data_IF_082092136331
#
_entry.id   IF_082092136331
#
_cell.length_a   1.000
_cell.length_b   1.000
_cell.length_c   1.000
_cell.angle_alpha   90.00
_cell.angle_beta   90.00
_cell.angle_gamma   90.00
#
_symmetry.space_group_name_H-M   'P 1'
#
loop_
_entity.id
_entity.type
_entity.pdbx_description
1 polymer ?
#
# COMPACT_ATOMS: atom_id res chain seq x y z
N UNK A 1 -44.68 43.10 -6.59
CA UNK A 1 -43.39 43.20 -7.67
C UNK A 1 -42.35 42.22 -7.00
N UNK A 2 -41.75 41.25 -7.47
CA UNK A 2 -40.83 40.80 -7.40
C UNK A 2 -39.75 40.90 -7.89
N UNK A 3 -38.82 41.42 -6.73
CA UNK A 3 -37.47 42.45 -7.25
C UNK A 3 -36.62 41.21 -7.18
N UNK A 4 -36.36 40.98 -8.61
CA UNK A 4 -35.35 39.98 -9.24
C UNK A 4 -33.94 40.69 -9.23
N UNK A 5 -32.89 40.45 -7.58
CA UNK A 5 -31.66 40.83 -7.25
C UNK A 5 -30.96 39.66 -8.30
N UNK A 6 -30.68 39.83 -9.42
CA UNK A 6 -29.38 38.99 -9.97
C UNK A 6 -28.18 39.08 -9.70
N UNK A 7 -27.38 38.50 -9.47
CA UNK A 7 -26.30 37.97 -9.30
C UNK A 7 -25.25 38.75 -10.43
N UNK A 8 -24.23 40.25 -10.14
CA UNK A 8 -23.05 41.10 -10.63
C UNK A 8 -22.07 40.31 -11.13
N UNK A 9 -21.96 39.82 -12.67
CA UNK A 9 -20.63 39.56 -13.15
C UNK A 9 -19.27 39.95 -12.40
N UNK A 10 -19.49 40.73 -12.15
CA UNK A 10 -18.48 41.50 -10.73
C UNK A 10 -18.13 40.36 -9.55
N UNK A 11 -19.42 40.67 -9.10
CA UNK A 11 -19.31 39.61 -7.42
C UNK A 11 -19.00 38.31 -8.27
N UNK A 12 -18.86 37.80 -8.95
CA UNK A 12 -18.55 36.51 -9.38
C UNK A 12 -17.09 35.94 -9.80
N UNK A 13 -16.58 37.38 -10.25
CA UNK A 13 -14.99 37.46 -10.78
C UNK A 13 -14.05 37.83 -9.17
N UNK A 14 -14.62 38.37 -8.38
CA UNK A 14 -13.65 38.00 -7.29
C UNK A 14 -13.64 36.76 -6.18
N UNK A 15 -15.02 36.42 -6.51
CA UNK A 15 -15.12 35.06 -5.44
C UNK A 15 -14.34 33.95 -6.41
N UNK A 16 -14.30 34.27 -8.05
CA UNK A 16 -13.25 32.83 -8.37
C UNK A 16 -12.02 33.23 -8.32
N UNK A 17 -11.64 34.57 -7.96
CA UNK A 17 -10.09 35.13 -7.81
C UNK A 17 -9.92 34.39 -6.32
N UNK A 18 -10.62 34.65 -5.15
CA UNK A 18 -10.26 34.66 -4.12
C UNK A 18 -9.95 32.71 -3.78
N UNK A 19 -11.14 32.01 -4.74
CA UNK A 19 -11.05 30.50 -4.22
C UNK A 19 -9.66 29.87 -5.14
N UNK A 20 -9.50 31.02 -6.21
CA UNK A 20 -8.36 30.46 -7.38
C UNK A 20 -6.73 30.17 -6.02
N UNK A 21 -6.62 31.75 -5.51
CA UNK A 21 -5.82 31.77 -4.51
C UNK A 21 -6.22 30.58 -3.41
N UNK A 22 -6.64 30.69 -2.73
CA UNK A 22 -6.94 29.36 -1.94
C UNK A 22 -6.87 27.60 -2.56
N UNK A 23 -7.21 27.82 -3.58
CA UNK A 23 -7.06 26.21 -4.16
C UNK A 23 -5.36 25.98 -4.67
N UNK A 24 -4.90 27.32 -4.88
CA UNK A 24 -3.76 26.89 -5.07
C UNK A 24 -2.43 26.50 -3.92
N UNK A 25 -2.89 27.11 -2.55
CA UNK A 25 -2.21 26.71 -1.70
C UNK A 25 -2.65 25.35 -1.17
N UNK A 26 -3.89 25.04 -1.35
CA UNK A 26 -4.42 23.44 -0.54
C UNK A 26 -4.32 22.80 -1.26
N UNK A 27 -4.24 23.10 -2.73
CA UNK A 27 -3.80 21.17 -3.85
C UNK A 27 -2.43 20.65 -3.35
N UNK A 28 -1.39 21.24 -3.01
CA UNK A 28 -0.05 20.47 -3.03
C UNK A 28 0.20 19.90 -1.55
N UNK A 29 -0.33 20.76 -0.24
CA UNK A 29 -0.61 20.23 0.82
C UNK A 29 -1.78 18.84 1.21
N UNK A 30 -2.55 18.94 0.14
CA UNK A 30 -3.48 18.04 0.25
C UNK A 30 -2.69 16.51 -0.41
N UNK A 31 -2.41 16.76 -1.33
CA UNK A 31 -1.60 16.15 -2.13
C UNK A 31 -0.22 15.32 -1.25
N UNK A 32 0.22 16.36 -0.52
CA UNK A 32 0.88 15.61 0.45
C UNK A 32 0.39 14.60 1.81
N UNK A 33 -0.52 15.27 2.12
CA UNK A 33 -0.90 14.72 3.53
C UNK A 33 -2.02 12.98 2.64
N UNK A 34 -3.25 13.04 1.29
CA UNK A 34 -3.10 11.84 1.36
C UNK A 34 -2.43 10.93 0.28
N UNK A 35 -1.01 11.49 0.21
CA UNK A 35 0.09 10.20 -0.07
C UNK A 35 0.28 9.39 1.29
N UNK A 36 0.84 10.24 2.05
CA UNK A 36 0.66 9.34 3.71
C UNK A 36 -0.27 8.64 4.14
N UNK A 37 -1.07 9.30 4.10
CA UNK A 37 -2.62 8.53 4.46
C UNK A 37 -2.43 6.90 3.42
N UNK A 38 -2.44 7.06 1.84
CA UNK A 38 -2.37 6.34 1.46
C UNK A 38 -0.88 4.59 1.54
N UNK A 39 -0.17 5.61 2.22
CA UNK A 39 1.10 4.74 2.81
C UNK A 39 0.94 4.14 4.00
N UNK A 40 0.22 4.77 4.81
CA UNK A 40 0.04 4.22 5.95
C UNK A 40 -1.26 3.44 6.02
N UNK A 41 -2.38 3.57 4.64
CA UNK A 41 -2.74 2.20 4.64
C UNK A 41 -2.49 0.78 4.70
N UNK A 42 -1.18 1.13 2.54
CA UNK A 42 -0.89 -0.16 2.81
C UNK A 42 0.38 -0.88 3.57
N UNK A 43 0.67 0.15 4.41
CA UNK A 43 1.47 -0.33 5.67
C UNK A 43 0.61 -1.14 6.42
N UNK A 44 -0.57 -0.88 6.72
CA UNK A 44 -1.77 -1.76 7.56
C UNK A 44 -1.97 -2.87 7.34
N UNK A 45 -2.39 -2.82 5.74
CA UNK A 45 -2.86 -4.08 5.09
C UNK A 45 -1.41 -4.87 4.62
N UNK A 46 -0.05 -4.89 4.88
CA UNK A 46 1.05 -5.46 4.65
C UNK A 46 1.18 -6.34 6.10
N UNK A 47 0.85 -5.23 7.23
CA UNK A 47 1.13 -5.74 8.34
C UNK A 47 0.00 -6.75 9.21
N UNK A 48 -1.42 -6.84 8.30
CA UNK A 48 -2.46 -7.94 8.58
C UNK A 48 -1.98 -8.58 7.91
N UNK A 49 -1.39 -9.16 6.30
CA UNK A 49 -1.57 -9.82 5.61
C UNK A 49 -0.42 -10.94 6.24
N UNK A 50 0.66 -9.95 6.87
CA UNK A 50 2.12 -11.00 7.29
C UNK A 50 1.53 -12.04 8.63
N UNK A 51 0.28 -11.37 9.76
CA UNK A 51 -0.06 -11.73 10.91
C UNK A 51 -0.87 -12.64 10.40
N UNK A 52 -2.01 -12.65 9.40
CA UNK A 52 -2.65 -13.57 8.62
C UNK A 52 -1.75 -14.68 8.67
N UNK A 53 -0.57 -15.23 7.72
CA UNK A 53 0.52 -15.65 7.33
C UNK A 53 1.27 -16.71 8.59
N UNK A 54 1.08 -16.13 9.59
CA UNK A 54 1.81 -16.37 10.97
C UNK A 54 0.75 -17.26 11.63
N UNK A 55 -0.59 -16.65 11.52
CA UNK A 55 -1.74 -17.15 12.65
C UNK A 55 -1.71 -18.30 12.02
N UNK A 56 -1.77 -18.56 10.42
CA UNK A 56 -2.18 -20.12 9.69
C UNK A 56 -1.26 -20.66 9.82
N UNK A 57 0.28 -20.19 10.11
CA UNK A 57 1.45 -21.46 10.59
C UNK A 57 1.14 -21.84 11.95
N UNK A 58 0.85 -20.89 13.09
CA UNK A 58 0.41 -21.26 14.44
C UNK A 58 -0.87 -22.61 14.70
N UNK A 59 -1.36 -22.24 13.46
CA UNK A 59 -2.66 -22.97 13.66
C UNK A 59 -2.84 -24.09 13.13
N UNK A 60 -2.39 -23.89 11.64
CA UNK A 60 -1.93 -25.53 11.00
C UNK A 60 -0.76 -26.00 11.34
N UNK A 61 0.22 -25.79 11.73
CA UNK A 61 1.70 -26.09 11.82
C UNK A 61 2.10 -26.12 10.39
N UNK A 62 1.63 -25.75 9.12
CA UNK A 62 2.03 -25.78 8.20
C UNK A 62 2.13 -24.36 6.90
N UNK A 63 3.35 -24.10 6.36
CA UNK A 63 3.49 -23.30 5.87
C UNK A 63 3.18 -22.74 4.55
N UNK A 64 1.92 -22.01 3.90
CA UNK A 64 1.76 -21.91 2.70
C UNK A 64 3.31 -21.72 1.76
N UNK A 65 3.21 -22.42 0.46
CA UNK A 65 4.26 -21.80 -0.32
C UNK A 65 3.47 -20.71 -1.21
N UNK A 66 4.52 -19.11 -1.12
CA UNK A 66 3.88 -17.81 -1.54
C UNK A 66 4.95 -17.82 -2.96
N UNK A 67 5.92 -18.65 -2.71
CA UNK A 67 7.28 -18.00 -3.56
C UNK A 67 8.54 -17.54 -2.75
N UNK A 68 9.42 -18.35 -3.32
CA UNK A 68 10.77 -17.78 -2.16
C UNK A 68 12.04 -16.64 -3.14
N UNK A 69 10.97 -16.66 -4.25
CA UNK A 69 11.78 -14.98 -4.83
C UNK A 69 11.58 -13.90 -4.75
N UNK A 70 12.07 -13.13 -3.82
CA UNK A 70 11.75 -11.65 -3.84
C UNK A 70 12.13 -10.55 -4.90
N UNK A 71 13.08 -10.85 -6.13
CA UNK A 71 13.04 -10.24 -6.65
C UNK A 71 12.16 -10.50 -8.09
N UNK A 72 11.17 -11.44 -8.10
CA UNK A 72 10.00 -11.59 -9.12
C UNK A 72 8.25 -11.71 -8.38
N UNK A 73 8.74 -11.51 -6.76
CA UNK A 73 7.29 -11.23 -6.18
C UNK A 73 6.73 -9.92 -5.75
N UNK A 74 7.37 -8.92 -6.70
CA UNK A 74 6.83 -7.71 -6.75
C UNK A 74 5.53 -7.39 -6.82
N UNK A 75 4.37 -7.05 -6.34
CA UNK A 75 2.93 -6.96 -6.77
C UNK A 75 2.45 -5.55 -5.98
N UNK A 76 1.53 -5.18 -6.82
CA UNK A 76 0.63 -4.02 -5.99
C UNK A 76 -0.82 -4.23 -5.48
N UNK A 77 -1.07 -5.91 -5.40
CA UNK A 77 -1.75 -6.67 -4.79
C UNK A 77 -1.63 -7.44 -3.31
N UNK A 78 -2.65 -7.57 -2.49
CA UNK A 78 -2.55 -8.58 -1.38
C UNK A 78 -3.46 -9.53 -1.84
N UNK A 79 -3.41 -10.69 -1.73
CA UNK A 79 -4.56 -11.68 -1.48
C UNK A 79 -4.44 -12.82 -0.50
N UNK A 80 -5.20 -12.31 0.77
CA UNK A 80 -5.48 -12.43 1.54
C UNK A 80 -6.06 -14.29 1.55
N UNK A 81 -5.78 -15.14 2.55
CA UNK A 81 -5.87 -16.51 2.95
C UNK A 81 -7.53 -16.96 2.86
N UNK A 82 -8.81 -15.57 2.75
CA UNK A 82 -9.82 -15.81 2.56
C UNK A 82 -10.18 -15.49 1.31
N UNK A 83 -9.46 -15.27 0.69
CA UNK A 83 -9.28 -14.78 -0.99
C UNK A 83 -9.98 -13.63 -1.15
N UNK A 84 -9.98 -12.83 0.06
CA UNK A 84 -9.67 -11.13 0.00
C UNK A 84 -8.79 -10.54 -0.94
N UNK A 85 -9.10 -9.71 -2.02
CA UNK A 85 -8.13 -8.65 -2.60
C UNK A 85 -8.26 -7.20 -2.20
N UNK A 86 -6.52 -6.80 -1.71
CA UNK A 86 -6.73 -5.66 -1.87
C UNK A 86 -5.89 -5.03 -2.44
N UNK A 87 -5.48 -3.67 -3.18
CA UNK A 87 -4.81 -3.19 -4.25
C UNK A 87 -4.33 -2.12 -3.18
N UNK A 88 -2.45 -1.78 -3.38
CA UNK A 88 -2.03 -1.22 -2.47
C UNK A 88 -2.27 0.50 -3.77
N UNK A 89 -2.34 1.65 -2.54
CA UNK A 89 -2.53 2.59 -2.89
C UNK A 89 -1.33 3.38 -3.11
N UNK A 90 -0.19 3.37 -2.59
CA UNK A 90 0.46 4.14 -3.25
C UNK A 90 2.18 3.70 -3.26
N UNK A 91 2.23 1.65 -3.13
CA UNK A 91 3.91 1.26 -3.10
C UNK A 91 3.62 -0.11 -3.83
N UNK A 92 4.62 -0.59 -3.58
CA UNK A 92 4.41 -2.47 -4.03
C UNK A 92 4.91 -3.08 -2.96
N UNK A 93 4.36 -4.55 -2.69
CA UNK A 93 4.70 -5.34 -1.78
C UNK A 93 5.54 -6.68 -2.31
N UNK A 94 6.05 -7.68 -2.11
CA UNK A 94 6.65 -8.51 -2.25
C UNK A 94 6.84 -9.84 -0.73
N UNK A 95 6.11 -10.71 -0.81
CA UNK A 95 6.13 -11.36 0.31
C UNK A 95 6.57 -12.89 -0.47
N UNK A 96 7.63 -13.54 0.88
CA UNK A 96 8.20 -14.49 0.05
C UNK A 96 7.50 -15.62 1.40
N UNK A 97 7.97 -16.65 1.09
CA UNK A 97 8.17 -17.79 2.22
C UNK A 97 9.83 -17.83 2.30
N UNK A 98 10.65 -17.67 3.48
CA UNK A 98 11.45 -17.94 3.58
C UNK A 98 12.40 -18.83 3.83
N UNK A 99 13.23 -19.67 3.26
CA UNK A 99 13.49 -21.02 3.40
C UNK A 99 15.15 -21.08 3.69
N UNK A 100 15.51 -22.33 4.44
CA UNK A 100 16.62 -22.15 4.27
C UNK A 100 17.35 -22.80 3.47
N UNK A 101 18.69 -21.91 3.68
CA UNK A 101 20.02 -22.22 2.39
C UNK A 101 20.44 -23.43 2.31
N UNK A 102 20.08 -24.09 1.44
CA UNK A 102 20.80 -25.28 0.62
C UNK A 102 21.65 -24.77 -0.48
N UNK A 103 22.15 -26.10 -0.83
CA UNK A 103 23.69 -26.07 -1.56
C UNK A 103 22.77 -26.03 -2.75
N UNK A 104 23.62 -24.81 -3.85
CA UNK A 104 22.77 -24.46 -5.08
C UNK A 104 23.17 -25.19 -6.03
N UNK A 105 23.78 -26.15 -5.83
CA UNK A 105 24.01 -27.27 -6.69
C UNK A 105 23.05 -28.63 -6.62
N UNK A 106 22.31 -28.62 -5.46
CA UNK A 106 21.44 -30.19 -4.86
C UNK A 106 19.85 -29.69 -5.62
N UNK A 107 20.04 -28.33 -6.35
CA UNK A 107 18.48 -28.13 -7.01
C UNK A 107 17.68 -28.25 -5.59
N UNK A 108 17.14 -28.76 -4.44
CA UNK A 108 16.65 -28.76 -3.28
C UNK A 108 16.33 -27.62 -2.84
N UNK A 109 15.40 -27.31 -2.69
CA UNK A 109 14.67 -26.29 -1.63
C UNK A 109 14.48 -26.23 -0.39
N UNK A 110 15.03 -25.64 0.58
CA UNK A 110 15.34 -25.55 1.71
C UNK A 110 13.90 -25.78 2.47
N UNK A 111 14.32 -26.70 3.71
CA UNK A 111 12.64 -26.12 4.87
C UNK A 111 12.08 -24.59 5.07
N UNK A 112 11.02 -23.92 4.89
CA UNK A 112 10.44 -23.45 5.14
C UNK A 112 10.80 -22.96 7.29
N UNK A 113 11.30 -21.81 7.16
CA UNK A 113 11.81 -21.50 8.28
C UNK A 113 11.20 -20.07 9.11
N UNK A 114 10.21 -18.97 8.03
CA UNK A 114 9.36 -17.86 8.51
C UNK A 114 9.03 -17.71 6.69
N UNK A 115 8.33 -16.13 7.39
CA UNK A 115 7.77 -15.55 6.16
C UNK A 115 8.63 -14.36 6.14
N UNK A 116 9.11 -13.33 5.08
CA UNK A 116 9.89 -11.87 4.84
C UNK A 116 8.28 -11.75 4.04
N UNK A 117 8.27 -10.22 4.44
CA UNK A 117 7.45 -9.28 3.89
C UNK A 117 7.98 -7.85 3.74
N UNK A 118 8.32 -7.56 2.42
CA UNK A 118 8.75 -6.26 2.07
C UNK A 118 7.61 -5.04 1.27
N UNK A 119 7.65 -4.06 1.67
CA UNK A 119 7.03 -3.08 1.17
C UNK A 119 7.56 -2.16 0.98
N UNK A 120 7.95 -1.64 -0.45
CA UNK A 120 8.38 -0.24 -0.61
C UNK A 120 7.26 0.66 -1.24
N UNK A 121 7.70 2.08 -0.76
CA UNK A 121 6.45 3.02 -1.47
C UNK A 121 7.23 3.91 -2.97
N UNK A 122 5.96 3.54 -3.88
CA UNK A 122 6.28 4.73 -5.15
C UNK A 122 7.70 5.78 -5.28
N UNK A 123 7.64 6.39 -3.71
CA UNK A 123 8.31 8.08 -3.91
C UNK A 123 10.00 7.72 -3.52
N UNK A 124 10.04 5.48 -2.77
CA UNK A 124 11.13 6.11 -2.00
C UNK A 124 11.00 6.37 -0.63
N UNK A 125 10.45 7.13 -0.34
CA UNK A 125 10.36 7.43 1.08
C UNK A 125 10.07 6.73 2.40
N UNK A 126 9.24 5.75 1.83
CA UNK A 126 9.04 4.88 3.22
C UNK A 126 9.14 3.61 2.58
N UNK A 127 9.73 2.32 3.28
CA UNK A 127 9.54 1.15 3.13
C UNK A 127 9.24 0.80 4.38
N UNK A 128 9.30 -0.78 4.45
CA UNK A 128 8.55 -1.51 5.77
C UNK A 128 9.03 -3.32 5.36
N UNK A 129 9.87 -3.30 6.30
CA UNK A 129 10.22 -5.14 5.80
C UNK A 129 9.71 -5.77 7.31
N UNK A 130 9.19 -6.96 7.27
CA UNK A 130 8.94 -7.73 8.20
C UNK A 130 9.42 -9.05 8.21
N UNK A 131 9.92 -9.93 9.11
CA UNK A 131 10.62 -11.12 9.54
C UNK A 131 10.03 -11.97 10.31
#
# INVERSE_FOLDING_TARGET
MKRNRGFTLMEMLIVVAIIAVLAAIAIPVFNGSLHKAKVAADMANVRAYYAELQTQYITTGEYIDIGDDMHLNWRREIKFLDGTTVQMQAGTVSAILERERTDPTSGQKGAPIGYQVYYICDKGDHELLLE
#
